data_IF_712545623525
#
_entry.id   IF_712545623525
#
_cell.length_a   1.000
_cell.length_b   1.000
_cell.length_c   1.000
_cell.angle_alpha   90.00
_cell.angle_beta   90.00
_cell.angle_gamma   90.00
#
_symmetry.space_group_name_H-M   'P 1'
#
loop_
_entity.id
_entity.type
_entity.pdbx_description
1 polymer ?
#
# COMPACT_ATOMS: atom_id res chain seq x y z
N UNK A 1 33.04 33.09 -1.63
CA UNK A 1 33.45 32.38 -2.65
C UNK A 1 33.40 31.24 -2.58
N UNK A 2 32.68 30.10 -2.62
CA UNK A 2 32.34 28.56 -2.27
C UNK A 2 32.82 27.86 -3.63
N UNK A 3 34.13 27.49 -3.61
CA UNK A 3 34.43 26.19 -5.09
C UNK A 3 33.89 25.02 -4.92
N UNK A 4 32.46 24.78 -5.69
CA UNK A 4 32.51 23.37 -6.06
C UNK A 4 33.61 22.78 -6.72
N UNK A 5 34.26 22.01 -5.66
CA UNK A 5 34.93 20.90 -5.55
C UNK A 5 33.84 20.23 -6.88
N UNK A 6 34.67 20.12 -8.56
CA UNK A 6 34.17 19.06 -8.85
C UNK A 6 34.99 17.96 -8.40
N UNK A 7 33.92 16.76 -8.41
CA UNK A 7 34.25 15.41 -8.27
C UNK A 7 35.52 14.71 -9.26
N UNK A 8 36.67 15.04 -8.97
CA UNK A 8 37.42 14.52 -9.66
C UNK A 8 37.64 12.99 -10.28
N UNK A 9 37.27 12.81 -11.81
CA UNK A 9 37.24 11.73 -12.18
C UNK A 9 38.34 10.59 -12.02
N UNK A 10 37.92 9.64 -11.30
CA UNK A 10 38.91 8.44 -10.78
C UNK A 10 40.05 7.93 -12.18
N UNK A 11 41.00 8.27 -11.86
CA UNK A 11 42.47 7.42 -12.82
C UNK A 11 41.83 5.72 -13.64
N UNK A 12 42.09 6.02 -14.91
CA UNK A 12 41.40 4.73 -15.65
C UNK A 12 41.79 3.70 -14.89
N UNK A 13 42.71 2.88 -14.17
CA UNK A 13 42.64 1.72 -13.45
C UNK A 13 41.60 1.77 -12.36
N UNK A 14 41.40 2.44 -11.75
CA UNK A 14 40.36 2.43 -10.97
C UNK A 14 39.11 2.78 -11.19
N UNK A 15 38.64 2.74 -12.75
CA UNK A 15 37.34 2.41 -13.29
C UNK A 15 37.32 1.17 -13.57
N UNK A 16 38.23 0.26 -14.13
CA UNK A 16 37.76 -1.25 -14.13
C UNK A 16 37.16 -1.72 -12.92
N UNK A 17 36.25 -2.46 -13.49
CA UNK A 17 35.59 -3.39 -12.89
C UNK A 17 36.75 -4.59 -11.65
N UNK A 18 36.48 -4.07 -10.48
CA UNK A 18 37.28 -5.79 -10.20
C UNK A 18 37.07 -6.79 -10.30
N UNK A 19 36.09 -7.04 -10.08
CA UNK A 19 35.27 -8.74 -11.00
C UNK A 19 34.58 -8.58 -11.84
N UNK A 20 33.99 -9.74 -12.66
CA UNK A 20 33.35 -10.15 -13.72
C UNK A 20 31.79 -10.21 -12.60
N UNK A 21 31.75 -10.78 -11.43
CA UNK A 21 30.80 -10.50 -11.04
C UNK A 21 30.41 -9.68 -9.81
N UNK A 22 31.13 -8.37 -9.90
CA UNK A 22 30.64 -7.01 -8.80
C UNK A 22 29.81 -6.36 -9.18
N UNK A 23 28.33 -5.87 -9.09
CA UNK A 23 28.29 -4.71 -9.91
C UNK A 23 28.46 -3.91 -10.08
N UNK A 24 27.79 -3.49 -11.51
CA UNK A 24 28.02 -2.14 -12.07
C UNK A 24 27.77 -0.92 -11.63
N UNK A 25 28.12 -0.02 -10.87
CA UNK A 25 27.41 1.35 -10.56
C UNK A 25 27.10 2.25 -11.54
N UNK A 26 26.23 2.97 -11.40
CA UNK A 26 25.18 3.89 -12.11
C UNK A 26 25.87 5.67 -11.32
N UNK A 27 26.97 6.24 -11.91
CA UNK A 27 27.09 7.25 -12.04
C UNK A 27 26.16 8.34 -12.30
N UNK A 28 26.44 9.34 -10.75
CA UNK A 28 25.60 10.50 -10.93
C UNK A 28 26.06 11.55 -11.48
N UNK A 29 25.00 11.48 -12.45
CA UNK A 29 25.10 12.63 -13.67
C UNK A 29 24.40 14.00 -12.71
N UNK A 30 24.37 15.19 -13.20
CA UNK A 30 23.93 16.53 -13.12
C UNK A 30 22.80 16.58 -11.77
N UNK A 31 23.42 15.53 -10.41
CA UNK A 31 22.39 15.03 -9.20
C UNK A 31 21.17 14.72 -10.00
N UNK A 32 20.81 13.47 -10.60
CA UNK A 32 19.41 13.06 -11.03
C UNK A 32 19.87 11.48 -10.46
N UNK A 33 20.11 11.40 -8.79
CA UNK A 33 20.35 10.39 -8.25
C UNK A 33 18.88 9.40 -8.39
N UNK A 34 17.99 10.13 -8.54
CA UNK A 34 16.29 9.68 -8.07
C UNK A 34 16.47 8.73 -9.43
N UNK A 35 16.17 9.32 -10.36
CA UNK A 35 16.54 8.61 -12.36
C UNK A 35 16.96 7.35 -11.92
N UNK A 36 18.76 7.37 -11.98
CA UNK A 36 19.44 6.61 -11.98
C UNK A 36 19.01 5.16 -11.19
N UNK A 37 18.58 5.18 -9.72
CA UNK A 37 18.02 4.42 -9.25
C UNK A 37 16.64 3.59 -9.77
N UNK A 38 15.33 4.76 -10.48
CA UNK A 38 14.97 4.15 -10.83
C UNK A 38 15.09 3.12 -12.18
N UNK A 39 16.11 3.44 -13.03
CA UNK A 39 16.49 2.91 -13.55
C UNK A 39 17.41 1.51 -13.26
N UNK A 40 18.37 1.71 -12.48
CA UNK A 40 18.33 0.00 -11.81
C UNK A 40 17.73 -0.83 -11.75
N UNK A 41 16.28 -0.16 -10.55
CA UNK A 41 15.74 -1.04 -9.84
C UNK A 41 14.69 -1.21 -11.32
N UNK A 42 14.34 -0.79 -12.06
CA UNK A 42 13.90 -1.71 -13.13
C UNK A 42 15.02 -2.95 -14.00
N UNK A 43 15.90 -2.22 -13.89
CA UNK A 43 16.81 -3.13 -14.60
C UNK A 43 17.02 -4.64 -13.73
N UNK A 44 17.04 -4.24 -12.03
CA UNK A 44 17.12 -5.51 -11.36
C UNK A 44 15.95 -6.47 -11.95
N UNK A 45 15.11 -6.17 -12.07
CA UNK A 45 13.84 -7.11 -12.61
C UNK A 45 14.36 -7.88 -14.06
N UNK A 46 14.36 -9.58 -13.66
CA UNK A 46 14.60 -10.46 -15.15
C UNK A 46 13.63 -10.55 -15.44
N UNK A 47 12.93 -10.12 -15.46
CA UNK A 47 11.34 -10.23 -16.78
C UNK A 47 11.74 -9.20 -17.64
N UNK A 48 11.85 -7.71 -16.63
CA UNK A 48 12.04 -6.69 -17.69
C UNK A 48 13.76 -6.60 -18.55
N UNK A 49 14.30 -7.13 -17.85
CA UNK A 49 16.16 -7.42 -18.71
C UNK A 49 15.44 -8.38 -19.69
N UNK A 50 15.05 -9.60 -20.03
CA UNK A 50 14.53 -10.45 -20.75
C UNK A 50 13.57 -9.99 -21.80
N UNK A 51 12.83 -8.96 -21.86
CA UNK A 51 12.05 -8.52 -22.37
C UNK A 51 12.79 -7.37 -23.38
N UNK A 52 13.66 -6.49 -22.66
CA UNK A 52 14.85 -4.87 -23.42
C UNK A 52 15.55 -6.05 -24.33
N UNK A 53 16.10 -7.07 -23.55
CA UNK A 53 17.39 -8.12 -24.66
C UNK A 53 16.61 -8.54 -25.78
N UNK A 54 15.25 -9.27 -25.66
CA UNK A 54 14.44 -9.86 -26.80
C UNK A 54 14.22 -8.71 -27.48
N UNK A 55 14.16 -7.72 -27.63
CA UNK A 55 13.36 -6.44 -28.89
C UNK A 55 14.43 -6.23 -30.00
N UNK A 56 13.95 -7.48 -30.99
CA UNK A 56 15.07 -7.03 -32.20
C UNK A 56 14.07 -5.45 -32.74
N UNK A 57 15.78 -4.75 -32.76
CA UNK A 57 15.11 -3.32 -33.72
C UNK A 57 15.65 -3.63 -35.02
N UNK A 58 14.29 -3.55 -36.04
CA UNK A 58 14.45 -3.51 -37.48
C UNK A 58 15.05 -2.52 -38.32
N UNK A 59 15.96 -2.08 -38.80
CA UNK A 59 16.37 -1.31 -39.32
C UNK A 59 15.10 -0.70 -40.74
N UNK A 60 14.85 -1.44 -41.02
CA UNK A 60 13.50 -1.06 -42.11
C UNK A 60 12.39 -0.64 -41.37
N UNK A 61 11.97 -0.48 -40.19
CA UNK A 61 10.94 0.66 -39.25
C UNK A 61 11.74 1.83 -39.02
N UNK A 62 13.20 1.60 -38.69
CA UNK A 62 14.03 2.83 -37.82
C UNK A 62 14.05 3.83 -39.24
N UNK A 63 14.19 3.91 -40.53
CA UNK A 63 14.25 4.82 -41.58
C UNK A 63 12.86 5.41 -42.42
N UNK A 64 11.94 4.65 -42.04
CA UNK A 64 10.61 4.66 -42.49
C UNK A 64 9.88 5.64 -41.95
N UNK A 65 10.24 5.97 -40.84
CA UNK A 65 9.96 7.21 -39.24
C UNK A 65 10.44 8.17 -38.88
N UNK A 66 10.04 9.38 -39.69
CA UNK A 66 11.24 10.38 -38.80
C UNK A 66 10.31 10.24 -37.57
N UNK A 67 9.42 10.37 -37.19
CA UNK A 67 8.73 10.30 -35.88
C UNK A 67 8.52 9.62 -34.71
N UNK A 68 9.32 8.33 -35.51
CA UNK A 68 9.43 7.11 -34.69
C UNK A 68 11.07 6.85 -33.85
N UNK A 69 11.54 7.91 -35.27
CA UNK A 69 13.34 7.88 -34.57
C UNK A 69 13.70 7.99 -33.16
N UNK A 70 12.98 8.89 -32.19
CA UNK A 70 13.54 8.98 -30.91
C UNK A 70 12.96 7.69 -29.76
N UNK A 71 11.78 7.24 -30.59
CA UNK A 71 11.55 6.14 -29.57
C UNK A 71 12.27 4.80 -29.87
N UNK A 72 13.14 4.49 -31.13
CA UNK A 72 14.18 3.73 -31.52
C UNK A 72 15.40 3.74 -30.88
N UNK A 73 15.82 5.52 -30.47
CA UNK A 73 16.97 5.65 -30.24
C UNK A 73 16.64 5.87 -28.37
N UNK A 74 15.43 5.54 -27.90
CA UNK A 74 15.38 5.36 -26.86
C UNK A 74 15.52 3.74 -26.20
N UNK A 75 14.90 3.01 -27.20
CA UNK A 75 14.85 1.53 -27.67
C UNK A 75 16.48 1.48 -27.25
N UNK A 76 16.75 1.09 -28.25
CA UNK A 76 18.63 1.08 -28.51
C UNK A 76 19.35 1.91 -26.89
N UNK A 77 19.01 2.90 -27.12
CA UNK A 77 20.01 3.24 -25.51
C UNK A 77 19.78 2.67 -24.20
N UNK A 78 18.40 1.92 -24.20
CA UNK A 78 18.28 1.02 -23.00
C UNK A 78 18.89 -0.17 -22.68
N UNK A 79 18.79 -0.59 -23.99
CA UNK A 79 19.36 -1.78 -24.62
C UNK A 79 21.35 -1.63 -24.28
N UNK A 80 21.49 -1.00 -24.99
CA UNK A 80 23.18 -0.65 -24.63
C UNK A 80 23.29 -0.70 -22.54
N UNK A 81 22.54 0.42 -22.45
CA UNK A 81 22.37 1.02 -20.82
C UNK A 81 22.46 -0.24 -20.07
N UNK A 82 21.76 -1.39 -20.35
CA UNK A 82 21.31 -2.77 -19.85
C UNK A 82 22.07 -3.57 -20.02
N UNK A 83 23.04 -4.06 -21.11
CA UNK A 83 24.53 -4.47 -21.52
C UNK A 83 25.83 -4.02 -20.89
N UNK A 84 25.69 -2.87 -20.71
CA UNK A 84 26.58 -2.33 -19.92
C UNK A 84 26.42 -2.51 -18.55
N UNK A 85 25.86 -2.49 -17.63
CA UNK A 85 25.62 -3.15 -16.95
C UNK A 85 25.73 -4.29 -16.45
N UNK A 86 25.30 -5.68 -17.50
CA UNK A 86 25.97 -6.73 -17.13
C UNK A 86 26.70 -7.21 -17.25
N UNK A 87 27.93 -6.63 -18.85
CA UNK A 87 29.07 -7.20 -19.43
C UNK A 87 29.84 -6.09 -19.20
N UNK A 88 29.41 -5.15 -18.76
CA UNK A 88 30.88 -3.94 -18.99
C UNK A 88 31.66 -4.07 -17.80
N UNK A 89 32.77 -3.84 -18.55
CA UNK A 89 34.41 -4.38 -17.82
C UNK A 89 34.37 -2.87 -17.05
N UNK A 90 33.87 -1.52 -16.94
CA UNK A 90 33.62 -0.28 -16.38
C UNK A 90 32.97 -0.48 -14.80
N UNK A 91 33.82 -0.22 -13.79
CA UNK A 91 33.44 0.54 -12.25
C UNK A 91 31.99 0.71 -12.47
N UNK A 92 31.83 1.49 -13.12
CA UNK A 92 30.53 2.37 -13.10
C UNK A 92 29.69 2.71 -14.66
N UNK A 93 28.64 3.00 -15.34
CA UNK A 93 28.35 3.67 -16.49
C UNK A 93 27.77 4.52 -15.82
N UNK A 94 27.69 5.97 -17.42
CA UNK A 94 26.93 6.71 -17.07
C UNK A 94 25.66 7.41 -18.27
N UNK A 95 24.47 7.22 -17.59
CA UNK A 95 23.24 7.08 -17.89
C UNK A 95 22.44 8.55 -18.41
N UNK A 96 23.41 9.60 -18.96
CA UNK A 96 22.98 10.68 -19.29
C UNK A 96 22.25 10.71 -20.48
N UNK A 97 22.55 10.20 -21.57
CA UNK A 97 21.76 10.16 -22.99
C UNK A 97 20.56 9.23 -22.98
N UNK A 98 20.37 8.75 -22.22
CA UNK A 98 19.35 7.81 -21.65
C UNK A 98 18.36 8.59 -20.71
N UNK A 99 18.59 9.33 -19.63
CA UNK A 99 17.80 10.04 -19.22
C UNK A 99 17.40 11.28 -19.61
N UNK A 100 18.24 12.23 -20.65
CA UNK A 100 17.73 12.85 -21.66
C UNK A 100 16.85 12.47 -21.97
N UNK A 101 16.75 11.20 -23.04
CA UNK A 101 15.65 10.47 -23.76
C UNK A 101 15.02 10.64 -23.74
N UNK A 102 14.11 10.20 -22.08
CA UNK A 102 13.27 10.02 -21.13
C UNK A 102 12.38 11.32 -20.85
N UNK A 103 13.34 12.52 -20.58
CA UNK A 103 12.81 13.54 -20.51
C UNK A 103 12.44 14.62 -21.66
N UNK A 104 12.25 13.97 -22.52
CA UNK A 104 12.02 15.01 -24.08
C UNK A 104 11.24 16.08 -23.52
N UNK A 105 11.97 17.28 -24.57
CA UNK A 105 11.37 19.03 -23.98
C UNK A 105 9.61 19.10 -24.70
N UNK A 106 9.25 18.08 -24.60
CA UNK A 106 7.26 18.45 -25.14
C UNK A 106 6.42 18.29 -24.49
N UNK A 107 7.35 17.35 -23.36
CA UNK A 107 6.11 17.09 -22.38
C UNK A 107 6.08 18.58 -21.04
N UNK A 108 5.48 19.29 -21.45
CA UNK A 108 4.59 20.19 -20.45
C UNK A 108 3.97 19.37 -19.34
N UNK A 109 4.38 19.45 -17.77
CA UNK A 109 3.93 18.43 -17.44
C UNK A 109 2.38 18.23 -16.70
N UNK A 110 1.63 19.16 -17.55
CA UNK A 110 0.57 19.83 -16.37
C UNK A 110 -1.12 18.95 -16.77
N UNK A 111 -1.21 18.63 -18.10
CA UNK A 111 -2.85 18.40 -18.01
C UNK A 111 -3.39 16.91 -18.39
N UNK A 112 -2.56 15.94 -18.34
CA UNK A 112 -3.39 14.25 -18.78
C UNK A 112 -2.56 13.43 -17.83
N UNK A 113 -2.12 13.41 -17.02
CA UNK A 113 -1.67 12.29 -15.53
C UNK A 113 -3.01 12.52 -14.95
N UNK A 114 -4.19 11.31 -14.82
CA UNK A 114 -5.50 11.52 -14.21
C UNK A 114 -4.93 10.58 -12.70
N UNK A 115 -4.42 12.14 -11.86
CA UNK A 115 -3.96 11.43 -10.90
C UNK A 115 -4.58 12.69 -9.59
N UNK A 116 -5.04 11.58 -8.40
CA UNK A 116 -5.46 12.95 -7.46
C UNK A 116 -4.36 13.25 -6.20
N UNK A 117 -3.35 13.10 -6.50
CA UNK A 117 -1.89 13.08 -5.48
C UNK A 117 -0.82 13.87 -5.89
N UNK A 118 -0.15 14.55 -5.32
CA UNK A 118 1.53 14.84 -5.77
C UNK A 118 2.38 14.06 -5.39
N UNK A 119 3.32 13.86 -6.74
CA UNK A 119 4.11 12.94 -6.96
C UNK A 119 5.50 13.22 -6.84
N UNK A 120 6.34 12.19 -6.17
CA UNK A 120 7.55 12.82 -6.29
C UNK A 120 8.13 12.40 -7.40
N UNK A 121 9.50 13.61 -7.67
CA UNK A 121 10.30 13.36 -9.24
C UNK A 121 10.96 11.94 -9.08
N UNK A 122 10.41 11.03 -8.09
CA UNK A 122 11.10 9.86 -8.65
C UNK A 122 9.50 9.14 -9.23
N UNK A 123 8.29 9.38 -8.56
CA UNK A 123 6.99 8.93 -9.42
C UNK A 123 6.89 8.96 -10.42
N UNK A 124 7.24 10.86 -10.93
CA UNK A 124 6.75 11.20 -12.10
C UNK A 124 8.13 10.15 -12.87
N UNK A 125 9.16 10.21 -12.97
CA UNK A 125 10.15 9.83 -13.62
C UNK A 125 9.82 8.26 -14.10
N UNK A 126 9.39 7.78 -12.91
CA UNK A 126 9.20 6.18 -13.18
C UNK A 126 8.07 5.98 -14.22
N UNK A 127 6.75 6.49 -13.90
CA UNK A 127 5.66 7.15 -15.06
C UNK A 127 6.30 7.39 -16.13
N UNK A 128 6.82 8.25 -16.24
CA UNK A 128 7.08 8.54 -17.54
C UNK A 128 7.96 7.77 -18.46
N UNK A 129 9.18 7.01 -17.97
CA UNK A 129 9.69 5.85 -18.49
C UNK A 129 9.08 4.67 -18.81
N UNK A 130 8.11 4.05 -18.07
CA UNK A 130 7.15 3.30 -18.24
C UNK A 130 6.35 3.47 -19.63
N UNK A 131 5.72 4.56 -19.59
CA UNK A 131 4.66 5.02 -20.50
C UNK A 131 5.54 5.45 -21.70
N UNK A 132 6.76 5.84 -21.80
CA UNK A 132 7.58 5.74 -23.05
C UNK A 132 7.96 4.52 -23.82
N UNK A 133 8.54 3.59 -22.69
CA UNK A 133 8.39 2.62 -23.37
C UNK A 133 7.78 1.83 -23.77
N UNK A 134 6.24 1.64 -23.23
CA UNK A 134 5.19 1.12 -24.01
C UNK A 134 4.70 1.94 -25.40
N UNK A 135 4.73 3.01 -25.49
CA UNK A 135 4.64 3.87 -26.36
C UNK A 135 5.64 3.40 -27.70
N UNK A 136 7.03 3.34 -27.55
CA UNK A 136 7.98 2.67 -28.04
C UNK A 136 7.81 1.21 -28.54
N UNK A 137 7.40 0.32 -27.58
CA UNK A 137 6.74 -0.84 -27.91
C UNK A 137 5.55 -1.40 -29.05
N UNK A 138 4.51 -0.75 -28.39
CA UNK A 138 3.57 -0.13 -29.74
C UNK A 138 3.65 0.29 -31.24
N UNK A 139 4.68 1.36 -30.44
CA UNK A 139 5.22 1.79 -31.99
C UNK A 139 5.63 0.98 -32.91
N UNK A 140 6.60 0.12 -32.29
CA UNK A 140 7.08 -1.35 -33.00
C UNK A 140 6.57 -2.47 -33.43
N UNK A 141 5.37 -2.68 -32.98
CA UNK A 141 4.30 -3.84 -33.49
C UNK A 141 3.53 -3.22 -34.65
N UNK A 142 3.11 -2.40 -34.42
CA UNK A 142 2.27 -1.36 -35.71
C UNK A 142 3.40 -1.94 -37.30
N UNK A 143 4.42 -2.11 -37.40
CA UNK A 143 5.82 -1.96 -38.00
C UNK A 143 5.82 -3.64 -37.90
N UNK A 144 5.61 -4.92 -37.70
CA UNK A 144 6.00 -5.91 -37.19
C UNK A 144 5.10 -6.95 -37.95
N UNK A 145 5.52 -7.56 -39.37
CA UNK A 145 4.80 -8.22 -40.09
C UNK A 145 3.86 -9.56 -39.17
N UNK A 146 4.35 -9.95 -38.08
CA UNK A 146 3.84 -10.81 -36.80
C UNK A 146 2.90 -10.53 -35.69
N UNK A 147 1.94 -9.32 -36.29
CA UNK A 147 0.99 -8.96 -35.18
C UNK A 147 -0.33 -8.96 -35.67
N UNK A 148 -0.98 -9.93 -36.63
CA UNK A 148 -2.08 -10.15 -36.05
C UNK A 148 -3.18 -10.90 -35.11
N UNK A 149 -2.91 -9.75 -34.04
CA UNK A 149 -3.69 -10.59 -32.52
C UNK A 149 -3.48 -8.82 -31.75
N UNK A 150 -4.44 -8.86 -30.84
CA UNK A 150 -4.42 -8.03 -29.44
C UNK A 150 -3.15 -8.08 -29.07
N UNK A 151 -2.29 -7.35 -29.02
CA UNK A 151 -1.13 -7.34 -28.82
C UNK A 151 -1.11 -6.44 -27.67
N UNK A 152 -0.91 -6.99 -26.18
CA UNK A 152 -1.51 -5.91 -25.29
C UNK A 152 0.74 -6.30 -24.63
N UNK A 153 1.07 -5.14 -25.07
CA UNK A 153 2.41 -3.96 -24.82
C UNK A 153 2.85 -4.69 -23.26
N UNK A 154 4.22 -6.07 -23.23
CA UNK A 154 4.69 -5.96 -22.13
C UNK A 154 4.77 -4.69 -20.84
N UNK A 155 5.11 -3.63 -21.37
CA UNK A 155 5.09 -2.39 -20.18
C UNK A 155 3.61 -2.55 -19.98
N UNK A 156 2.42 -2.48 -20.54
CA UNK A 156 1.18 -2.75 -20.11
C UNK A 156 0.73 -3.48 -19.15
N UNK A 157 1.25 -4.80 -19.64
CA UNK A 157 0.68 -5.94 -18.97
C UNK A 157 1.46 -6.09 -17.81
N UNK A 158 2.81 -5.62 -17.39
CA UNK A 158 3.77 -5.79 -16.68
C UNK A 158 3.53 -4.94 -15.12
N UNK A 159 3.02 -3.45 -16.03
CA UNK A 159 2.99 -2.68 -14.92
C UNK A 159 2.04 -1.83 -14.31
N UNK A 160 0.58 -2.34 -15.31
CA UNK A 160 -0.83 -1.23 -15.31
C UNK A 160 -1.71 -2.74 -14.85
N UNK A 161 -2.82 -2.13 -13.91
CA UNK A 161 -3.49 -3.34 -13.24
C UNK A 161 -4.81 -2.20 -13.77
N UNK A 162 -5.73 -2.78 -13.43
CA UNK A 162 -7.09 -1.81 -13.76
C UNK A 162 -8.20 -1.90 -12.40
N UNK A 163 -8.65 -1.32 -11.99
CA UNK A 163 -9.57 -0.96 -11.01
C UNK A 163 -10.81 -0.72 -11.69
N UNK A 164 -12.16 -1.20 -10.71
CA UNK A 164 -13.23 -0.99 -11.14
C UNK A 164 -13.98 -0.33 -9.80
N UNK A 165 -14.65 1.04 -9.98
CA UNK A 165 -16.21 1.56 -8.91
C UNK A 165 -17.08 0.36 -9.22
N UNK A 166 -17.51 -0.38 -8.42
CA UNK A 166 -18.71 -0.49 -7.72
C UNK A 166 -19.87 0.54 -6.76
N UNK A 167 -20.89 0.93 -8.04
CA UNK A 167 -21.80 1.67 -7.53
C UNK A 167 -23.04 0.62 -6.78
N UNK A 168 -22.83 0.28 -5.63
CA UNK A 168 -24.05 -0.05 -4.80
C UNK A 168 -25.15 1.08 -4.61
N UNK A 169 -25.90 0.72 -5.24
CA UNK A 169 -27.00 1.68 -5.25
C UNK A 169 -27.58 0.97 -3.58
N UNK A 170 -28.31 1.68 -2.67
CA UNK A 170 -28.64 1.31 -1.57
C UNK A 170 -30.18 0.56 -2.23
N UNK A 171 -30.12 -0.29 -1.76
CA UNK A 171 -31.43 -1.31 -1.73
C UNK A 171 -32.13 -0.98 -0.54
N UNK A 172 -31.72 -0.73 0.54
CA UNK A 172 -32.53 -0.17 1.97
C UNK A 172 -33.71 1.19 1.57
N UNK A 173 -33.63 1.86 0.32
CA UNK A 173 -34.59 2.68 0.29
C UNK A 173 -35.80 2.48 -0.57
N UNK A 174 -35.67 1.16 -1.44
CA UNK A 174 -36.71 0.56 -1.91
C UNK A 174 -37.46 -0.72 -1.30
N UNK A 175 -36.95 -0.85 -0.09
CA UNK A 175 -37.91 -1.41 0.84
C UNK A 175 -38.38 -1.11 1.93
N UNK A 176 -37.83 0.21 2.07
CA UNK A 176 -38.86 1.48 3.42
C UNK A 176 -40.03 1.75 2.00
N UNK A 177 -40.22 2.32 1.09
CA UNK A 177 -41.19 2.50 0.21
C UNK A 177 -41.60 1.70 0.20
N UNK A 178 -41.73 0.33 -0.45
CA UNK A 178 -42.36 -0.97 -0.18
C UNK A 178 -43.37 -1.33 0.76
N UNK A 179 -42.89 -1.17 1.56
CA UNK A 179 -43.47 -1.18 3.11
C UNK A 179 -44.23 0.13 3.70
N UNK A 180 -43.99 1.28 2.84
CA UNK A 180 -45.05 2.71 3.08
C UNK A 180 -46.43 2.34 2.19
N UNK A 181 -45.74 1.83 1.14
CA UNK A 181 -46.91 2.04 -0.22
C UNK A 181 -47.26 0.63 0.11
N UNK A 182 -47.13 -0.24 0.91
CA UNK A 182 -48.14 -1.56 1.16
C UNK A 182 -49.05 -0.90 2.32
N UNK A 183 -48.51 -0.49 3.46
CA UNK A 183 -49.52 0.14 4.39
C UNK A 183 -50.52 1.13 4.36
N UNK A 184 -49.97 2.30 2.95
CA UNK A 184 -50.99 3.30 2.35
C UNK A 184 -52.01 2.27 1.39
N UNK A 185 -51.71 1.41 0.65
CA UNK A 185 -52.18 0.31 -0.07
C UNK A 185 -53.74 -0.63 1.01
N UNK A 186 -53.13 -0.91 1.97
CA UNK A 186 -54.46 -1.57 2.81
C UNK A 186 -54.91 -0.80 3.50
N UNK A 187 -55.22 0.72 3.94
CA UNK A 187 -55.73 1.48 4.22
C UNK A 187 -56.76 2.27 3.13
N UNK A 188 -56.80 1.52 1.85
CA UNK A 188 -57.26 2.54 0.67
C UNK A 188 -58.15 1.62 0.16
N UNK A 189 -58.35 -0.42 0.51
CA UNK A 189 -59.16 -0.91 -0.37
C UNK A 189 -59.83 -1.34 0.87
N UNK A 190 -60.77 0.18 1.41
CA UNK A 190 -61.99 -0.04 1.45
C UNK A 190 -62.85 1.42 0.86
N UNK A 191 -62.55 1.02 -0.65
CA UNK A 191 -63.72 1.38 -1.24
C UNK A 191 -63.41 1.15 -2.52
N UNK A 192 -64.67 0.88 -3.60
CA UNK A 192 -64.46 0.62 -5.00
C UNK A 192 -64.13 -0.04 -5.41
N UNK A 193 -64.64 -1.50 -5.66
CA UNK A 193 -64.57 -2.43 -6.62
C UNK A 193 -65.51 -1.87 -7.70
N UNK A 194 -64.78 -1.55 -9.25
CA UNK A 194 -65.50 -1.78 -9.89
C UNK A 194 -64.60 -1.36 -11.60
N UNK A 195 -64.44 -3.10 -12.34
CA UNK A 195 -63.92 -3.07 -13.82
C UNK A 195 -62.88 -1.84 -14.25
N UNK A 196 -61.46 -2.48 -14.76
CA UNK A 196 -61.55 -3.63 -16.01
C UNK A 196 -60.12 -4.54 -15.80
N UNK A 197 -60.40 -5.18 -16.17
CA UNK A 197 -59.49 -6.22 -16.77
C UNK A 197 -58.78 -5.87 -18.29
N UNK A 198 -57.73 -6.29 -18.71
CA UNK A 198 -57.19 -6.24 -20.12
C UNK A 198 -55.91 -5.13 -20.01
N UNK A 199 -54.52 -5.51 -19.64
CA UNK A 199 -53.02 -5.76 -20.03
C UNK A 199 -52.16 -6.39 -19.09
N UNK A 200 -52.35 -7.72 -19.52
CA UNK A 200 -51.12 -8.60 -18.52
C UNK A 200 -50.81 -8.43 -19.91
N UNK A 201 -49.01 -8.28 -19.82
CA UNK A 201 -48.06 -8.82 -20.84
C UNK A 201 -47.79 -7.38 -21.43
N UNK A 202 -46.91 -6.93 -21.07
CA UNK A 202 -45.42 -5.95 -21.51
C UNK A 202 -44.51 -5.62 -20.65
N UNK A 203 -44.91 -5.54 -19.00
CA UNK A 203 -44.16 -4.67 -18.36
C UNK A 203 -43.19 -5.91 -17.87
N UNK A 204 -42.47 -6.56 -17.97
CA UNK A 204 -40.79 -6.88 -17.75
C UNK A 204 -40.11 -6.14 -18.44
N UNK A 205 -40.37 -4.61 -17.23
CA UNK A 205 -38.92 -3.82 -17.03
C UNK A 205 -37.92 -4.63 -16.82
N UNK A 206 -36.81 -5.17 -17.77
CA UNK A 206 -35.63 -5.57 -17.66
C UNK A 206 -35.08 -3.83 -17.52
N UNK A 207 -35.01 -4.14 -16.26
CA UNK A 207 -33.79 -2.67 -15.86
C UNK A 207 -32.93 -3.18 -16.00
N UNK A 208 -32.05 -2.71 -16.81
CA UNK A 208 -30.81 -2.87 -17.34
C UNK A 208 -30.04 -1.91 -16.23
N UNK A 209 -29.18 -2.85 -14.97
CA UNK A 209 -28.36 -2.48 -14.35
C UNK A 209 -27.07 -2.05 -15.03
N UNK A 210 -27.31 -0.76 -15.64
CA UNK A 210 -26.06 -0.52 -16.02
C UNK A 210 -25.45 0.39 -15.13
N UNK A 211 -24.74 -0.25 -14.51
CA UNK A 211 -23.34 -0.11 -13.22
C UNK A 211 -23.05 0.81 -14.30
N UNK A 212 -22.67 2.18 -14.31
CA UNK A 212 -21.15 3.22 -14.70
C UNK A 212 -20.15 2.47 -14.09
N UNK A 213 -19.56 1.32 -14.89
CA UNK A 213 -17.74 1.56 -14.64
C UNK A 213 -17.33 2.06 -14.75
N UNK A 214 -16.26 2.93 -14.14
CA UNK A 214 -15.09 3.74 -14.41
C UNK A 214 -13.96 2.74 -14.42
N UNK A 215 -14.03 2.02 -15.52
CA UNK A 215 -12.43 1.96 -15.44
C UNK A 215 -10.85 2.56 -15.17
N UNK A 216 -10.11 2.44 -14.21
CA UNK A 216 -8.93 3.37 -14.11
C UNK A 216 -7.84 2.23 -14.26
N UNK A 217 -7.01 3.12 -15.04
CA UNK A 217 -5.60 2.23 -15.15
C UNK A 217 -4.62 2.44 -13.84
N UNK A 218 -4.17 1.92 -13.16
CA UNK A 218 -3.46 1.66 -12.31
C UNK A 218 -1.66 1.02 -12.41
N UNK A 219 -0.89 2.57 -12.42
CA UNK A 219 0.13 2.29 -11.93
C UNK A 219 1.12 2.23 -11.02
N UNK A 220 1.06 3.11 -9.86
CA UNK A 220 1.52 3.54 -9.04
C UNK A 220 0.41 3.48 -7.73
N UNK A 221 0.61 3.04 -7.03
CA UNK A 221 -0.17 2.98 -5.69
C UNK A 221 0.06 3.73 -4.60
N UNK A 222 -0.37 4.97 -4.01
CA UNK A 222 0.59 5.72 -3.10
C UNK A 222 -0.50 5.30 -1.81
N UNK A 223 0.44 5.69 -0.58
CA UNK A 223 0.77 4.78 0.75
C UNK A 223 0.68 5.85 1.53
N UNK A 224 0.54 6.23 2.00
CA UNK A 224 0.66 6.81 3.27
C UNK A 224 0.88 6.31 4.70
N UNK A 225 2.15 7.16 4.86
CA UNK A 225 2.74 6.58 6.24
C UNK A 225 2.14 6.59 7.09
N UNK A 226 1.17 7.39 7.40
CA UNK A 226 -0.32 7.15 8.71
C UNK A 226 -0.76 6.06 9.07
N UNK A 227 -0.96 5.20 7.70
CA UNK A 227 -1.59 4.45 8.37
C UNK A 227 -0.91 2.98 8.66
N UNK A 228 0.59 2.54 8.87
CA UNK A 228 0.81 2.12 9.59
C UNK A 228 1.44 0.84 8.79
N UNK A 229 0.57 0.21 8.46
CA UNK A 229 0.46 -1.00 7.17
C UNK A 229 0.51 -0.89 5.74
N UNK A 230 1.07 -1.80 4.85
CA UNK A 230 0.54 -1.34 3.79
C UNK A 230 -1.12 -1.86 3.31
N UNK A 231 -1.94 -2.58 3.90
CA UNK A 231 -3.28 -3.29 3.95
C UNK A 231 -3.76 -2.09 3.75
N UNK A 232 -3.94 -1.23 5.33
CA UNK A 232 -4.67 -0.25 5.69
C UNK A 232 -4.45 0.79 4.71
N UNK A 233 -3.20 0.92 3.95
CA UNK A 233 -3.27 1.92 3.09
C UNK A 233 -3.71 2.01 1.57
N UNK A 234 -3.42 0.58 1.73
CA UNK A 234 -4.43 0.13 0.31
C UNK A 234 -5.89 0.18 0.45
N UNK A 235 -6.16 -0.07 1.43
CA UNK A 235 -7.74 0.00 1.72
C UNK A 235 -8.13 1.84 1.45
N UNK A 236 -7.40 2.24 2.78
CA UNK A 236 -7.69 3.82 2.29
C UNK A 236 -7.90 4.36 1.04
N UNK A 237 -6.43 4.05 0.36
CA UNK A 237 -6.16 4.77 -1.27
C UNK A 237 -7.56 4.61 -2.09
N UNK A 238 -7.57 2.83 -2.19
CA UNK A 238 -9.16 2.57 -2.85
C UNK A 238 -10.64 3.24 -2.68
N UNK A 239 -10.96 3.46 -1.01
CA UNK A 239 -11.84 3.95 -0.58
C UNK A 239 -11.63 5.65 -0.72
N UNK A 240 -10.43 6.25 -1.29
CA UNK A 240 -9.96 7.73 -1.77
C UNK A 240 -10.67 7.89 -2.75
N UNK A 241 -10.82 7.13 -4.06
CA UNK A 241 -10.81 7.34 -5.30
C UNK A 241 -12.29 7.98 -5.51
N UNK A 242 -13.44 7.16 -4.87
CA UNK A 242 -14.63 7.76 -5.46
C UNK A 242 -15.60 8.30 -4.42
N UNK A 243 -14.58 9.54 -3.16
CA UNK A 243 -15.09 9.97 -2.71
C UNK A 243 -16.25 8.96 -1.56
N UNK A 244 -16.63 10.23 -0.53
CA UNK A 244 -17.91 9.49 0.94
C UNK A 244 -18.79 8.55 0.55
N UNK A 245 -19.09 8.21 -1.29
CA UNK A 245 -20.02 7.46 -1.06
C UNK A 245 -19.65 5.98 -1.58
N UNK A 246 -20.62 5.05 -1.33
CA UNK A 246 -20.57 3.62 -0.55
C UNK A 246 -19.75 2.62 -1.48
N UNK A 247 -19.39 3.23 -2.34
CA UNK A 247 -18.67 2.83 -3.67
C UNK A 247 -17.42 1.87 -3.81
N UNK A 248 -17.96 0.96 -4.06
CA UNK A 248 -16.54 -0.04 -3.57
C UNK A 248 -15.62 -0.90 -4.56
N UNK A 249 -14.13 0.07 -4.66
CA UNK A 249 -13.55 0.28 -5.68
C UNK A 249 -12.36 -0.90 -5.77
N UNK A 250 -12.26 -1.97 -6.52
CA UNK A 250 -11.69 -3.51 -6.53
C UNK A 250 -10.90 -3.45 -7.83
N UNK A 251 -9.58 -3.98 -7.81
CA UNK A 251 -9.09 -4.60 -9.00
C UNK A 251 -9.71 -5.51 -9.65
N UNK A 252 -9.77 -5.46 -10.93
CA UNK A 252 -10.07 -6.70 -11.55
C UNK A 252 -8.65 -6.93 -12.79
N UNK A 253 -8.09 -6.34 -12.40
CA UNK A 253 -6.09 -7.05 -13.09
C UNK A 253 -5.58 -6.02 -12.32
N UNK A 254 -4.78 -7.25 -11.78
CA UNK A 254 -3.42 -6.67 -11.15
C UNK A 254 -2.03 -7.13 -11.96
N UNK A 255 -1.60 -5.73 -11.78
CA UNK A 255 0.00 -6.05 -12.98
C UNK A 255 0.53 -7.23 -12.52
N UNK A 256 1.62 -7.64 -13.38
CA UNK A 256 2.79 -8.48 -12.36
C UNK A 256 3.67 -7.50 -11.76
N UNK A 257 4.08 -6.36 -11.88
CA UNK A 257 4.70 -5.83 -10.16
C UNK A 257 3.95 -4.45 -10.50
N UNK A 258 3.52 -4.73 -8.69
CA UNK A 258 3.08 -3.66 -8.18
C UNK A 258 4.25 -2.92 -7.40
N UNK A 259 4.01 -1.31 -7.86
CA UNK A 259 4.39 -0.26 -7.22
C UNK A 259 3.80 0.45 -6.14
N UNK A 260 4.48 0.86 -4.91
CA UNK A 260 3.98 1.58 -4.16
C UNK A 260 4.73 2.66 -3.69
N UNK A 261 4.46 3.70 -4.17
CA UNK A 261 5.18 5.00 -3.68
C UNK A 261 4.54 5.66 -2.56
N UNK A 262 6.16 5.51 -1.27
CA UNK A 262 5.16 5.73 0.00
C UNK A 262 5.26 7.34 -0.11
N UNK A 263 4.25 8.10 0.07
CA UNK A 263 4.12 9.41 0.66
C UNK A 263 4.13 9.80 2.05
N UNK A 264 5.47 11.23 2.41
CA UNK A 264 5.18 11.74 3.51
C UNK A 264 4.16 12.76 3.29
N UNK A 265 3.48 12.55 4.31
CA UNK A 265 2.51 14.05 4.54
C UNK A 265 3.52 15.25 5.12
N UNK A 266 3.73 16.14 4.55
CA UNK A 266 4.70 17.17 4.97
C UNK A 266 3.96 17.88 6.03
N UNK A 267 2.73 17.85 6.54
CA UNK A 267 1.99 18.17 7.59
C UNK A 267 2.49 17.59 9.16
N UNK A 268 3.56 16.46 8.86
CA UNK A 268 3.19 15.46 9.89
C UNK A 268 4.56 15.87 10.50
N UNK A 269 5.33 16.66 11.31
CA UNK A 269 6.72 16.45 11.49
C UNK A 269 7.29 15.29 12.67
N UNK A 270 6.31 14.06 12.58
CA UNK A 270 7.15 13.31 13.49
C UNK A 270 7.31 11.69 12.43
N UNK A 271 9.03 11.88 12.71
CA UNK A 271 9.07 10.21 11.67
C UNK A 271 8.21 9.33 12.52
N UNK A 272 7.00 8.50 11.24
CA UNK A 272 6.26 7.33 11.73
C UNK A 272 6.80 6.17 11.64
N UNK A 273 7.11 5.24 12.38
CA UNK A 273 7.21 3.99 11.70
C UNK A 273 6.34 2.92 11.13
N UNK A 274 6.58 2.90 9.62
CA UNK A 274 5.95 2.03 8.68
C UNK A 274 6.33 0.87 8.47
N UNK A 275 5.08 -0.52 8.47
CA UNK A 275 5.42 -1.67 8.67
C UNK A 275 5.23 -2.15 6.97
N UNK A 276 5.95 -2.78 6.31
CA UNK A 276 5.91 -3.56 5.17
C UNK A 276 6.24 -5.42 4.82
N UNK A 277 5.41 -5.91 4.95
CA UNK A 277 5.48 -7.34 4.72
C UNK A 277 6.58 -7.86 3.18
N UNK A 278 7.54 -9.28 3.65
CA UNK A 278 8.10 -9.27 3.07
C UNK A 278 7.40 -10.18 1.39
N UNK A 279 5.83 -10.34 1.66
CA UNK A 279 4.90 -10.87 0.92
C UNK A 279 3.87 -10.46 1.21
N UNK A 280 2.80 -9.92 0.09
CA UNK A 280 1.75 -9.55 0.32
C UNK A 280 0.65 -10.29 -0.35
N UNK A 281 -0.62 -10.52 0.25
CA UNK A 281 -1.65 -11.36 -0.34
C UNK A 281 -3.10 -10.57 -0.96
N UNK A 282 -2.88 -10.10 -2.18
CA UNK A 282 -3.76 -9.03 -3.06
C UNK A 282 -5.27 -9.81 -2.82
N UNK A 283 -5.32 -10.63 -2.91
CA UNK A 283 -6.65 -11.91 -3.19
C UNK A 283 -8.14 -10.46 -2.39
N UNK A 284 -7.78 -9.95 -1.00
CA UNK A 284 -9.04 -8.88 -0.42
C UNK A 284 -9.39 -7.81 -1.30
N UNK A 285 -8.43 -7.76 -1.94
CA UNK A 285 -8.74 -5.80 -2.92
C UNK A 285 -9.15 -6.25 -4.50
N UNK A 286 -9.26 -7.96 -4.45
CA UNK A 286 -10.01 -8.17 -5.74
C UNK A 286 -11.12 -8.20 -5.97
N UNK A 287 -11.35 -7.96 -7.11
CA UNK A 287 -13.39 -7.64 -7.60
C UNK A 287 -13.96 -9.15 -7.59
N UNK A 288 -13.20 -10.32 -8.08
CA UNK A 288 -13.65 -11.44 -7.97
C UNK A 288 -14.11 -12.38 -6.72
N UNK A 289 -13.35 -11.37 -5.73
CA UNK A 289 -13.45 -11.95 -4.00
C UNK A 289 -14.40 -10.78 -3.26
N UNK A 290 -14.98 -9.85 -3.99
CA UNK A 290 -16.08 -8.24 -3.50
C UNK A 290 -17.12 -9.32 -2.64
N UNK A 291 -17.44 -9.88 -2.57
CA UNK A 291 -18.36 -10.88 -1.83
C UNK A 291 -18.04 -10.91 -0.31
N UNK A 292 -17.23 -12.11 -0.71
CA UNK A 292 -16.62 -12.33 1.05
C UNK A 292 -15.48 -11.02 1.79
N UNK A 293 -14.96 -10.23 0.79
CA UNK A 293 -14.26 -9.24 1.50
C UNK A 293 -15.27 -8.58 2.37
N UNK A 294 -16.38 -7.78 1.14
CA UNK A 294 -17.55 -7.44 1.62
C UNK A 294 -18.16 -8.19 3.50
N UNK A 295 -18.13 -9.06 3.12
CA UNK A 295 -18.59 -9.99 4.54
C UNK A 295 -17.79 -9.74 5.50
N UNK A 296 -16.25 -10.00 5.10
CA UNK A 296 -15.50 -10.10 6.25
C UNK A 296 -15.14 -8.44 7.10
N UNK A 297 -15.68 -7.12 6.02
CA UNK A 297 -15.21 -5.93 6.34
C UNK A 297 -16.21 -5.53 7.42
N UNK A 298 -17.39 -6.05 7.06
CA UNK A 298 -18.28 -5.83 8.19
C UNK A 298 -18.18 -6.53 9.62
N UNK A 299 -17.60 -7.82 9.38
CA UNK A 299 -16.82 -8.41 10.34
C UNK A 299 -15.65 -7.76 11.52
N UNK A 300 -15.10 -7.02 10.44
CA UNK A 300 -13.82 -6.11 11.28
C UNK A 300 -14.66 -4.84 11.77
N UNK A 301 -15.17 -4.14 10.68
CA UNK A 301 -15.91 -3.27 11.87
C UNK A 301 -16.55 -3.35 13.36
N UNK A 302 -17.35 -4.43 12.76
CA UNK A 302 -17.84 -4.66 14.49
C UNK A 302 -16.81 -5.34 15.62
N UNK A 303 -16.30 -6.37 15.13
CA UNK A 303 -14.95 -6.15 15.99
C UNK A 303 -14.54 -5.06 16.40
N UNK A 304 -13.99 -4.10 15.31
CA UNK A 304 -13.59 -2.66 16.06
C UNK A 304 -14.49 -1.74 16.46
N UNK A 305 -15.56 -1.65 16.75
CA UNK A 305 -16.47 -1.29 17.31
C UNK A 305 -16.38 -2.24 18.90
N UNK A 306 -16.07 -3.25 18.68
CA UNK A 306 -16.45 -3.68 19.99
C UNK A 306 -15.35 -3.55 20.69
N UNK A 307 -14.26 -3.73 20.45
CA UNK A 307 -12.66 -3.10 20.88
C UNK A 307 -12.66 -1.79 21.31
N UNK A 308 -13.35 -0.95 20.57
CA UNK A 308 -13.10 0.21 21.47
C UNK A 308 -14.28 0.57 22.55
N UNK A 309 -15.35 -0.36 22.83
CA UNK A 309 -16.25 -0.34 23.44
C UNK A 309 -15.58 -0.90 24.94
N UNK A 310 -14.87 -2.07 24.40
CA UNK A 310 -14.01 -2.91 25.67
C UNK A 310 -12.67 -1.79 25.92
N UNK A 311 -11.93 -1.11 25.59
CA UNK A 311 -11.04 0.01 25.80
C UNK A 311 -11.83 1.11 26.75
N UNK A 312 -12.69 1.55 25.97
CA UNK A 312 -13.69 2.35 27.44
C UNK A 312 -13.63 1.73 28.32
N UNK A 313 -14.16 0.77 28.65
CA UNK A 313 -14.34 0.49 29.97
C UNK A 313 -13.18 -0.37 30.65
N UNK A 314 -12.09 -0.85 29.77
CA UNK A 314 -10.88 -0.58 30.61
C UNK A 314 -10.56 0.94 30.99
N UNK A 315 -10.81 1.69 30.43
CA UNK A 315 -10.37 3.20 30.66
C UNK A 315 -10.96 3.60 31.88
N UNK A 316 -12.65 2.84 31.90
CA UNK A 316 -13.26 3.36 33.11
C UNK A 316 -12.89 2.87 34.33
N UNK A 317 -12.51 2.19 34.44
CA UNK A 317 -11.93 0.83 35.50
C UNK A 317 -10.33 1.83 35.72
N UNK A 318 -9.69 1.70 35.08
CA UNK A 318 -7.83 2.11 35.48
C UNK A 318 -8.22 3.98 35.78
N UNK A 319 -9.29 4.63 35.14
CA UNK A 319 -9.72 6.09 35.38
C UNK A 319 -10.49 6.80 36.14
N UNK A 320 -10.39 6.98 37.71
CA UNK A 320 -11.28 7.43 38.29
C UNK A 320 -11.47 8.97 37.86
N UNK A 321 -12.83 9.33 37.58
CA UNK A 321 -12.48 11.06 37.47
C UNK A 321 -11.72 12.08 37.32
N UNK A 322 -11.07 11.79 36.03
CA UNK A 322 -10.14 12.43 35.90
C UNK A 322 -8.68 13.02 36.59
N UNK A 323 -8.24 11.99 37.72
CA UNK A 323 -7.40 11.66 38.83
C UNK A 323 -6.49 11.03 37.34
N UNK A 324 -5.15 11.47 38.26
CA UNK A 324 -3.96 11.02 37.94
C UNK A 324 -3.75 9.44 37.92
N UNK A 325 -4.66 9.12 38.95
CA UNK A 325 -4.10 8.26 40.19
C UNK A 325 -5.30 6.59 39.60
N UNK A 326 -4.56 5.79 39.33
CA UNK A 326 -5.50 4.74 39.17
C UNK A 326 -6.45 4.26 40.13
N UNK A 327 -7.90 3.84 39.73
CA UNK A 327 -8.73 2.94 40.54
C UNK A 327 -7.94 1.90 41.63
N UNK A 328 -7.42 0.80 40.74
CA UNK A 328 -6.37 -0.12 41.54
C UNK A 328 -5.26 0.57 42.78
N UNK A 329 -4.46 1.52 42.04
CA UNK A 329 -3.50 2.46 43.25
C UNK A 329 -4.61 2.59 44.08
N UNK A 330 -5.54 3.72 44.38
CA UNK A 330 -6.33 3.84 45.21
C UNK A 330 -7.09 2.96 46.20
N UNK A 331 -7.35 1.77 45.93
CA UNK A 331 -7.68 0.49 46.80
C UNK A 331 -6.24 -0.06 47.30
N UNK A 332 -5.51 -0.07 46.65
CA UNK A 332 -4.03 -0.83 47.39
C UNK A 332 -3.62 0.17 48.63
N UNK A 333 -3.56 1.62 48.34
CA UNK A 333 -2.94 2.27 49.01
C UNK A 333 -4.29 2.68 50.20
N UNK A 334 -5.57 2.51 50.13
CA UNK A 334 -6.59 2.34 51.59
C UNK A 334 -6.30 0.98 51.34
N UNK A 335 -6.17 -0.07 51.17
CA UNK A 335 -5.65 -1.57 52.11
C UNK A 335 -4.07 -1.64 53.00
N UNK A 336 -3.23 -1.02 52.12
CA UNK A 336 -2.15 -0.34 52.83
C UNK A 336 -2.21 0.20 54.02
N UNK A 337 -3.11 1.49 54.24
CA UNK A 337 -3.48 2.41 55.26
C UNK A 337 -4.46 1.25 56.47
N UNK A 338 -5.46 0.61 55.97
CA UNK A 338 -6.34 0.10 57.08
C UNK A 338 -5.22 -0.85 57.65
N UNK A 339 -4.61 -1.38 57.27
CA UNK A 339 -3.47 -2.77 57.19
C UNK A 339 -2.12 -2.46 58.75
N UNK A 340 -2.09 -0.67 58.45
CA UNK A 340 -0.96 -0.14 59.35
C UNK A 340 -2.26 0.37 60.61
N UNK A 341 -3.15 0.68 60.36
CA UNK A 341 -4.21 1.07 61.33
C UNK A 341 -4.26 -0.18 62.37
N UNK A 342 -4.97 -1.41 61.50
CA UNK A 342 -4.51 -2.55 62.43
C UNK A 342 -3.42 -3.29 63.26
N UNK A 343 -2.13 -3.10 62.61
CA UNK A 343 -1.34 -3.48 63.38
C UNK A 343 -1.15 -2.90 64.72
N UNK A 344 -1.62 -1.21 64.54
CA UNK A 344 -1.77 -0.35 65.27
C UNK A 344 -2.43 -0.20 66.70
N UNK A 345 -3.68 -1.21 66.08
CA UNK A 345 -5.14 -1.00 67.32
C UNK A 345 -4.85 -2.24 68.34
N UNK A 346 -3.95 -3.46 68.35
CA UNK A 346 -3.69 -4.13 68.89
C UNK A 346 -4.20 -4.15 70.77
N UNK A 347 -5.05 -3.21 71.17
CA UNK A 347 -5.06 -3.07 72.79
C UNK A 347 -6.61 -3.13 72.67
N UNK A 348 -7.57 -2.92 71.56
CA UNK A 348 -8.85 -2.49 71.61
C UNK A 348 -9.48 -4.06 70.39
N UNK A 349 -9.92 -5.20 70.87
CA UNK A 349 -10.34 -6.00 70.90
C UNK A 349 -11.66 -6.07 69.42
N UNK A 350 -12.61 -5.26 69.98
CA UNK A 350 -13.75 -4.42 68.80
C UNK A 350 -13.60 -3.54 67.83
N UNK A 351 -12.75 -3.29 68.18
CA UNK A 351 -11.93 -1.95 66.90
C UNK A 351 -10.89 -2.96 65.90
N UNK A 352 -10.29 -3.61 66.55
CA UNK A 352 -9.73 -4.86 65.10
C UNK A 352 -10.38 -5.59 64.30
N UNK A 353 -11.62 -6.55 64.89
CA UNK A 353 -12.08 -7.20 64.19
C UNK A 353 -13.34 -6.29 63.49
N UNK A 354 -13.58 -4.96 63.64
CA UNK A 354 -13.95 -4.32 62.59
C UNK A 354 -13.05 -3.82 61.99
N UNK A 355 -12.17 -3.13 61.28
CA UNK A 355 -10.85 -3.19 60.84
C UNK A 355 -10.65 -4.38 59.81
N UNK A 356 -10.38 -5.50 60.36
CA UNK A 356 -10.67 -6.64 59.41
C UNK A 356 -11.44 -6.98 58.44
N UNK A 357 -12.40 -6.83 59.35
CA UNK A 357 -14.05 -7.44 58.16
C UNK A 357 -13.88 -6.49 56.87
N UNK A 358 -13.20 -5.17 57.06
CA UNK A 358 -13.21 -4.22 56.36
C UNK A 358 -12.03 -3.90 55.53
N UNK A 359 -11.13 -5.06 56.14
CA UNK A 359 -9.78 -5.04 54.77
C UNK A 359 -10.59 -6.60 54.11
N UNK A 360 -10.98 -7.50 54.27
CA UNK A 360 -11.35 -8.91 54.00
C UNK A 360 -12.26 -8.14 52.38
N UNK A 361 -13.53 -6.87 52.80
CA UNK A 361 -13.89 -7.48 51.92
C UNK A 361 -13.40 -5.94 50.49
N UNK A 362 -12.42 -5.09 51.08
CA UNK A 362 -11.32 -4.26 50.42
C UNK A 362 -10.59 -5.47 49.91
N UNK A 363 -10.13 -6.40 49.89
CA UNK A 363 -9.23 -7.33 49.59
C UNK A 363 -10.16 -8.25 48.23
N UNK A 364 -11.38 -8.73 48.70
CA UNK A 364 -12.11 -9.07 47.84
C UNK A 364 -12.59 -8.27 46.37
N UNK A 365 -12.57 -6.93 46.50
CA UNK A 365 -13.24 -5.99 45.75
C UNK A 365 -12.19 -5.98 44.82
N UNK A 366 -10.91 -5.34 45.46
CA UNK A 366 -9.15 -5.47 44.34
C UNK A 366 -9.84 -6.64 43.14
N UNK A 367 -9.70 -7.92 44.04
CA UNK A 367 -9.49 -9.61 43.23
C UNK A 367 -11.05 -9.06 42.37
N UNK A 368 -12.04 -8.99 42.53
CA UNK A 368 -12.63 -9.37 41.91
C UNK A 368 -12.32 -8.05 40.54
N UNK A 369 -12.05 -6.63 40.67
CA UNK A 369 -11.50 -5.91 39.89
C UNK A 369 -10.26 -6.17 38.70
N UNK A 370 -9.57 -6.85 39.45
CA UNK A 370 -8.31 -7.20 38.88
C UNK A 370 -8.64 -8.41 37.98
N UNK A 371 -9.83 -9.38 38.27
CA UNK A 371 -10.75 -10.81 37.48
C UNK A 371 -11.43 -9.67 36.28
N UNK A 372 -12.66 -8.77 36.77
CA UNK A 372 -12.58 -7.87 35.45
C UNK A 372 -11.77 -7.37 34.65
N UNK A 373 -10.91 -6.93 34.59
CA UNK A 373 -9.51 -5.90 33.87
C UNK A 373 -8.95 -6.92 32.77
N UNK A 374 -8.75 -8.48 33.59
CA UNK A 374 -8.23 -9.23 33.04
C UNK A 374 -9.15 -10.02 31.93
N UNK A 375 -10.72 -9.92 32.75
CA UNK A 375 -11.70 -10.76 31.28
C UNK A 375 -12.16 -9.82 30.29
N UNK A 376 -11.60 -8.50 30.79
CA UNK A 376 -11.51 -7.54 29.80
C UNK A 376 -10.35 -7.54 28.59
N UNK A 377 -9.81 -7.14 29.06
CA UNK A 377 -7.88 -7.07 28.56
C UNK A 377 -7.93 -9.25 27.62
N UNK A 378 -8.19 -10.10 27.89
CA UNK A 378 -7.96 -11.60 27.41
C UNK A 378 -9.53 -11.35 26.20
N UNK A 379 -10.43 -9.92 26.56
CA UNK A 379 -11.33 -10.44 25.61
C UNK A 379 -10.94 -9.11 24.30
N UNK A 380 -10.03 -8.06 24.79
CA UNK A 380 -9.48 -7.48 23.38
C UNK A 380 -8.88 -8.04 22.60
N UNK A 381 -7.76 -9.07 23.25
CA UNK A 381 -6.63 -9.41 22.05
C UNK A 381 -7.33 -10.77 21.51
N UNK A 382 -8.36 -11.19 22.33
CA UNK A 382 -9.07 -12.77 21.61
C UNK A 382 -9.85 -11.58 20.02
N UNK A 383 -10.42 -11.22 20.38
CA UNK A 383 -10.79 -9.57 19.30
C UNK A 383 -10.09 -9.28 18.21
N UNK A 384 -8.68 -8.97 18.77
CA UNK A 384 -7.18 -8.40 17.54
C UNK A 384 -6.74 -9.86 16.92
N UNK A 385 -7.05 -11.25 17.67
CA UNK A 385 -6.50 -12.28 17.01
C UNK A 385 -7.62 -12.56 15.98
N UNK A 386 -8.56 -12.45 16.25
CA UNK A 386 -9.67 -12.65 15.09
C UNK A 386 -9.17 -11.77 13.81
N UNK A 387 -9.50 -10.95 14.28
CA UNK A 387 -9.58 -9.49 12.91
C UNK A 387 -7.88 -10.06 12.25
N UNK A 388 -6.82 -10.08 13.03
CA UNK A 388 -5.46 -10.74 12.59
C UNK A 388 -5.74 -12.22 11.56
N UNK A 389 -6.66 -12.89 12.11
CA UNK A 389 -7.07 -14.52 10.74
C UNK A 389 -8.36 -14.09 10.19
N UNK A 390 -8.75 -13.00 10.43
CA UNK A 390 -10.21 -12.80 9.23
C UNK A 390 -9.76 -12.97 7.59
N UNK A 391 -8.40 -12.63 6.97
CA UNK A 391 -7.95 -12.25 5.99
C UNK A 391 -7.06 -13.70 5.85
N UNK A 392 -6.65 -14.74 6.51
CA UNK A 392 -5.80 -15.59 6.29
C UNK A 392 -6.01 -17.27 5.34
N UNK A 393 -7.46 -17.11 4.92
CA UNK A 393 -7.79 -17.93 3.72
C UNK A 393 -7.78 -17.50 2.62
N UNK A 394 -7.79 -16.30 2.30
CA UNK A 394 -7.75 -15.24 1.06
C UNK A 394 -6.09 -15.46 0.93
N UNK A 395 -5.60 -15.99 0.53
CA UNK A 395 -4.05 -16.16 0.24
C UNK A 395 -3.82 -17.13 -1.29
N UNK A 396 -4.51 -16.77 -2.00
CA UNK A 396 -4.02 -17.22 -3.73
C UNK A 396 -3.37 -16.74 -4.08
N UNK A 397 -3.08 -15.53 -3.92
CA UNK A 397 -3.14 -13.88 -5.17
C UNK A 397 -1.93 -13.24 -4.24
N UNK A 398 -0.32 -14.19 -3.89
CA UNK A 398 0.73 -13.59 -3.74
C UNK A 398 1.90 -12.74 -4.22
N UNK A 399 2.00 -11.57 -4.09
CA UNK A 399 2.90 -11.35 -4.39
C UNK A 399 4.81 -11.26 -3.27
N UNK A 400 5.47 -11.08 -3.71
CA UNK A 400 6.61 -11.46 -3.18
C UNK A 400 7.24 -9.37 -2.81
N UNK A 401 8.41 -9.13 -2.46
CA UNK A 401 9.40 -7.70 -2.40
C UNK A 401 10.37 -7.86 -3.08
N UNK A 402 10.14 -7.44 -4.18
CA UNK A 402 11.72 -7.60 -5.11
C UNK A 402 12.45 -6.44 -4.55
N UNK A 403 11.48 -5.02 -4.44
CA UNK A 403 13.13 -3.84 -4.12
C UNK A 403 12.35 -3.34 -3.02
N UNK A 404 13.00 -2.45 -2.61
CA UNK A 404 13.25 -0.82 -1.84
C UNK A 404 13.40 0.01 -2.09
N UNK A 405 13.18 1.31 -2.32
CA UNK A 405 14.30 2.53 -2.37
C UNK A 405 14.47 3.64 -1.14
N UNK A 406 15.22 3.63 -0.66
CA UNK A 406 15.08 4.45 1.00
C UNK A 406 16.01 5.95 0.25
N UNK A 407 15.44 6.80 0.17
CA UNK A 407 16.11 7.74 0.67
C UNK A 407 16.37 8.00 2.03
N UNK A 408 17.84 8.52 2.54
CA UNK A 408 18.88 9.23 3.07
C UNK A 408 18.76 10.08 3.42
N UNK A 409 18.32 11.31 3.69
CA UNK A 409 18.96 12.44 4.19
C UNK A 409 20.21 12.65 5.16
N UNK A 410 20.92 13.01 4.94
CA UNK A 410 22.13 12.98 5.76
C UNK A 410 22.18 15.02 6.14
N UNK A 411 22.35 15.24 7.25
CA UNK A 411 22.38 16.54 7.37
C UNK A 411 23.79 16.92 7.08
N UNK A 412 23.78 17.91 5.91
CA UNK A 412 25.30 18.79 5.74
C UNK A 412 26.08 17.54 4.80
N UNK A 413 25.54 16.72 4.71
CA UNK A 413 26.42 15.82 3.37
C UNK A 413 25.51 15.44 2.30
N UNK A 414 23.91 15.96 2.27
CA UNK A 414 23.48 15.79 1.22
C UNK A 414 22.45 14.37 0.76
N UNK A 415 22.12 13.86 0.34
CA UNK A 415 20.95 12.84 0.06
C UNK A 415 21.89 11.63 -0.64
N UNK A 416 21.51 10.54 0.73
CA UNK A 416 22.00 9.14 -0.48
C UNK A 416 21.02 8.63 -0.43
N UNK A 417 20.79 7.44 -1.61
CA UNK A 417 19.77 7.19 -2.07
C UNK A 417 19.91 5.03 -2.23
N UNK A 418 19.63 4.42 -1.60
CA UNK A 418 19.88 3.29 -1.61
C UNK A 418 18.79 2.24 -2.44
N UNK A 419 19.21 1.53 -3.10
CA UNK A 419 18.03 0.17 -3.42
C UNK A 419 18.67 -0.92 -2.75
N UNK A 420 17.75 -1.27 -2.06
CA UNK A 420 17.41 -2.70 -1.18
C UNK A 420 16.80 -3.70 -2.18
N UNK A 421 17.82 -4.80 -2.75
CA UNK A 421 17.32 -5.95 -3.78
C UNK A 421 16.49 -6.87 -2.56
N UNK A 422 15.76 -8.22 -2.79
CA UNK A 422 15.22 -9.17 -2.04
C UNK A 422 15.17 -9.96 -2.68
N UNK A 423 14.78 -10.01 -3.95
CA UNK A 423 15.44 -11.33 -5.00
C UNK A 423 16.86 -11.10 -5.80
N UNK A 424 17.18 -12.44 -5.01
CA UNK A 424 18.73 -12.83 -5.76
C UNK A 424 19.13 -13.70 -6.92
N UNK A 425 18.22 -13.40 -8.16
CA UNK A 425 18.52 -14.13 -9.16
C UNK A 425 20.30 -13.76 -9.70
N UNK A 426 21.01 -12.77 -8.96
CA UNK A 426 22.23 -12.23 -9.33
C UNK A 426 22.68 -13.62 -8.45
N UNK A 427 22.75 -14.24 -7.46
CA UNK A 427 23.33 -14.84 -6.29
C UNK A 427 23.81 -15.75 -6.68
N UNK A 428 23.97 -16.88 -7.97
CA UNK A 428 24.51 -17.80 -8.24
C UNK A 428 26.33 -18.13 -8.05
N UNK A 429 26.91 -17.23 -7.54
CA UNK A 429 28.28 -17.51 -7.23
C UNK A 429 28.90 -16.57 -5.70
N UNK A 430 28.07 -16.04 -4.92
CA UNK A 430 28.59 -15.95 -3.61
C UNK A 430 27.96 -16.77 -2.74
N UNK A 431 28.78 -17.43 -2.16
CA UNK A 431 28.80 -18.08 -0.46
C UNK A 431 28.72 -16.93 0.53
N UNK A 432 28.00 -16.85 0.68
CA UNK A 432 27.24 -16.46 1.96
C UNK A 432 28.29 -16.48 2.97
N UNK A 433 29.54 -16.65 3.31
CA UNK A 433 30.39 -16.69 4.53
C UNK A 433 31.56 -15.33 4.19
N UNK A 434 31.44 -14.08 4.77
CA UNK A 434 32.34 -12.95 4.70
C UNK A 434 31.82 -11.98 4.23
N UNK A 435 30.77 -10.98 4.57
CA UNK A 435 30.45 -9.70 4.76
C UNK A 435 30.93 -9.20 5.93
N UNK A 436 32.19 -7.91 5.90
CA UNK A 436 32.94 -7.48 6.56
C UNK A 436 31.90 -6.79 7.36
N UNK A 437 32.35 -6.75 8.90
CA UNK A 437 31.71 -6.01 9.81
C UNK A 437 31.40 -4.27 9.34
N UNK A 438 30.88 -3.52 8.55
CA UNK A 438 30.73 -2.48 8.24
C UNK A 438 29.12 -2.20 7.86
N UNK A 439 28.27 -2.20 8.80
CA UNK A 439 26.83 -1.45 8.92
C UNK A 439 26.59 -1.87 9.78
N UNK A 440 27.63 -1.33 10.97
CA UNK A 440 26.57 -0.69 12.69
C UNK A 440 27.25 0.25 13.09
N UNK A 441 26.94 1.13 12.50
CA UNK A 441 26.84 2.94 13.02
C UNK A 441 25.79 3.77 12.46
#
# INVERSE_FOLDING_TARGET
MTTKERAVEPSPQKRIRKTKTYPVAVFDVEQRTEMNVVLVSIFSNVITQNHVFSWEVSEEVRDYLEDSKEEYDLIISIQLFFAHLLYGGGSYVKPTELVKKVLSKDLEIEDKIPFFHPQTKFGIFLHQFINRMNQSEKKHWMFSPKSEGENISFWSSTFFGNIDAIIEEEEEKINENENKNKKEKENEIKNENENKQEQKDENKIKTSRDSQFQSLNIQQIPIYVEHHNLYTSIDKFLNQIVGENLNVVLFTKLPKILLFEIQENEKISNYKLFKYEKAIYMDRFLMKNSHQVKQKKIQEKNHHKTIKKVEREIQKLENWKSSKISVLDGLKHTLNYLKLQQQQSSQNSERSNNLEKIINVLNQQIENFLKQLKKLSDQQERLRNQINLLYKEMNQTKYFLDSVIFKKIVQNKGMLIFVKLFFNYFYQYIKLNQLPDYIER
#
